data_IF_020544084044
#
_entry.id   IF_020544084044
#
_cell.length_a   1.000
_cell.length_b   1.000
_cell.length_c   1.000
_cell.angle_alpha   90.00
_cell.angle_beta   90.00
_cell.angle_gamma   90.00
#
_symmetry.space_group_name_H-M   'P 1'
#
loop_
_entity.id
_entity.type
_entity.pdbx_description
1 polymer ?
#
# COMPACT_ATOMS: atom_id res chain seq x y z
N UNK A 1 11.41 34.13 7.90
CA UNK A 1 9.78 34.72 7.53
C UNK A 1 9.25 33.96 6.10
N UNK A 2 8.21 33.80 6.28
CA UNK A 2 7.16 32.95 5.08
C UNK A 2 7.30 34.27 4.01
N UNK A 3 6.80 33.75 3.07
CA UNK A 3 6.79 34.67 1.88
C UNK A 3 5.40 34.96 1.83
N UNK A 4 4.89 36.23 1.51
CA UNK A 4 3.36 36.60 1.88
C UNK A 4 2.79 36.06 0.42
N UNK A 5 1.63 35.77 1.05
CA UNK A 5 0.88 35.71 -0.37
C UNK A 5 0.07 36.47 -1.15
N UNK A 6 0.84 36.56 -2.80
CA UNK A 6 0.35 37.64 -3.40
C UNK A 6 -1.02 37.91 -3.11
N UNK A 7 -1.37 39.27 -3.07
CA UNK A 7 -2.76 40.31 -2.91
C UNK A 7 -3.53 39.72 -4.29
N UNK A 8 -4.81 38.82 -4.50
CA UNK A 8 -5.51 38.00 -5.25
C UNK A 8 -5.10 36.80 -5.70
N UNK A 9 -4.62 36.12 -4.99
CA UNK A 9 -4.53 34.53 -5.03
C UNK A 9 -5.24 34.51 -3.51
N UNK A 10 -6.10 33.16 -3.92
CA UNK A 10 -7.08 32.65 -3.08
C UNK A 10 -6.72 31.54 -3.48
N UNK A 11 -5.67 31.12 -2.09
CA UNK A 11 -5.07 29.61 -1.97
C UNK A 11 -5.57 29.05 -0.57
N UNK A 12 -6.63 27.97 -1.34
CA UNK A 12 -6.85 26.59 0.21
C UNK A 12 -5.30 25.92 0.65
N UNK A 13 -5.58 25.76 2.04
CA UNK A 13 -4.36 25.24 3.20
C UNK A 13 -3.54 25.21 2.26
N UNK A 14 -3.87 23.76 1.40
CA UNK A 14 -2.49 22.61 0.72
C UNK A 14 -1.88 23.47 -0.32
N UNK A 15 -2.81 24.35 -0.87
CA UNK A 15 -1.92 25.56 -2.17
C UNK A 15 -1.11 26.50 -1.32
N UNK A 16 -1.32 27.22 0.25
CA UNK A 16 -0.61 28.04 1.12
C UNK A 16 0.82 27.47 1.37
N UNK A 17 0.79 25.93 1.67
CA UNK A 17 1.95 25.11 1.95
C UNK A 17 2.65 25.05 0.58
N UNK A 18 2.37 24.58 -0.75
CA UNK A 18 2.80 24.46 -1.83
C UNK A 18 3.72 25.76 -2.31
N UNK A 19 3.20 26.96 -2.33
CA UNK A 19 3.76 27.50 -2.42
C UNK A 19 4.83 28.50 -1.66
N UNK A 20 4.36 28.30 0.18
CA UNK A 20 5.73 28.46 1.37
C UNK A 20 6.97 27.29 0.60
N UNK A 21 6.75 26.66 0.19
CA UNK A 21 7.70 25.60 0.07
C UNK A 21 8.48 26.20 -1.10
N UNK A 22 8.02 26.51 -2.17
CA UNK A 22 8.68 26.71 -3.25
C UNK A 22 8.90 28.34 -2.82
N UNK A 23 8.57 29.01 -2.56
CA UNK A 23 9.14 30.51 -2.37
C UNK A 23 10.41 29.87 -0.93
N UNK A 24 10.33 29.52 -0.41
CA UNK A 24 11.80 28.83 0.49
C UNK A 24 12.48 28.09 -1.05
N UNK A 25 12.40 27.56 -1.74
CA UNK A 25 13.60 26.89 -2.74
C UNK A 25 13.92 28.29 -4.01
N UNK A 26 12.78 28.64 -4.31
CA UNK A 26 13.21 29.86 -5.53
C UNK A 26 13.40 31.07 -5.30
N UNK A 27 13.96 31.53 -4.54
CA UNK A 27 14.24 32.73 -4.35
C UNK A 27 14.06 33.85 -5.41
N UNK A 28 14.74 33.81 -6.15
CA UNK A 28 14.16 34.43 -7.78
C UNK A 28 13.12 34.60 -8.06
N UNK A 29 12.07 33.49 -7.30
CA UNK A 29 10.33 34.14 -7.54
C UNK A 29 9.96 35.23 -6.91
N UNK A 30 10.64 34.91 -5.81
CA UNK A 30 10.01 36.27 -4.70
C UNK A 30 10.61 37.61 -5.25
N UNK A 31 11.80 38.11 -6.04
CA UNK A 31 12.09 38.88 -6.42
C UNK A 31 11.05 39.62 -7.50
N UNK A 32 10.25 39.01 -8.53
CA UNK A 32 9.21 39.14 -9.21
C UNK A 32 8.05 40.27 -9.35
N UNK A 33 7.71 41.36 -9.68
CA UNK A 33 7.03 41.83 -8.96
C UNK A 33 5.42 41.17 -9.71
N UNK A 34 4.61 41.28 -8.66
CA UNK A 34 2.91 41.07 -8.80
C UNK A 34 2.05 41.60 -9.93
N UNK A 35 2.31 40.76 -11.11
CA UNK A 35 1.83 40.79 -12.50
C UNK A 35 0.81 39.53 -12.53
N UNK A 36 0.05 39.80 -13.48
CA UNK A 36 -1.23 38.62 -13.22
C UNK A 36 -0.59 37.12 -13.96
N UNK A 37 0.67 37.22 -14.61
CA UNK A 37 1.13 35.92 -15.22
C UNK A 37 1.95 35.53 -13.82
N UNK A 38 2.63 36.22 -13.11
CA UNK A 38 3.27 35.00 -11.69
C UNK A 38 1.99 34.96 -11.01
N UNK A 39 0.65 35.50 -10.72
CA UNK A 39 -0.70 35.23 -10.72
C UNK A 39 -0.88 33.38 -11.08
N UNK A 40 -0.71 33.82 -12.44
CA UNK A 40 -1.55 32.31 -12.87
C UNK A 40 -0.35 31.01 -13.34
N UNK A 41 0.86 31.27 -13.04
CA UNK A 41 1.98 30.61 -12.76
C UNK A 41 2.33 29.73 -11.19
N UNK A 42 1.70 30.84 -10.31
CA UNK A 42 1.70 30.08 -8.75
C UNK A 42 0.54 29.32 -9.07
N UNK A 43 -0.74 29.22 -9.48
CA UNK A 43 -1.56 28.70 -9.57
C UNK A 43 -1.73 27.44 -10.50
N UNK A 44 -1.15 28.04 -11.50
CA UNK A 44 -0.48 25.96 -12.12
C UNK A 44 0.41 25.16 -11.99
N UNK A 45 1.74 25.54 -11.01
CA UNK A 45 2.18 25.33 -10.18
C UNK A 45 2.19 24.70 -9.14
N UNK A 46 0.88 25.07 -8.64
CA UNK A 46 -0.07 24.74 -7.51
C UNK A 46 -0.66 23.53 -7.74
N UNK A 47 -1.48 23.33 -9.07
CA UNK A 47 -1.90 22.20 -9.93
C UNK A 47 -1.59 20.96 -9.62
N UNK A 48 -0.54 21.78 -10.78
CA UNK A 48 0.83 20.55 -10.81
C UNK A 48 1.18 19.95 -9.61
N UNK A 49 1.62 20.05 -8.55
CA UNK A 49 1.89 19.64 -6.85
C UNK A 49 0.86 19.03 -6.32
N UNK A 50 -0.21 19.52 -6.94
CA UNK A 50 -1.99 18.74 -6.31
C UNK A 50 -2.06 17.42 -7.53
N UNK A 51 -1.80 17.63 -8.47
CA UNK A 51 -1.82 16.25 -9.36
C UNK A 51 -0.77 15.31 -9.22
N UNK A 52 0.58 15.82 -9.06
CA UNK A 52 1.61 14.62 -8.51
C UNK A 52 1.80 13.74 -7.24
N UNK A 53 0.95 14.98 -6.10
CA UNK A 53 0.47 14.20 -5.18
C UNK A 53 -0.49 12.60 -5.19
N UNK A 54 -1.15 13.19 -5.84
CA UNK A 54 -2.41 12.16 -6.33
C UNK A 54 -2.46 10.91 -7.20
N UNK A 55 -0.94 11.38 -7.89
CA UNK A 55 -0.49 10.47 -9.01
C UNK A 55 0.33 9.21 -7.82
N UNK A 56 1.03 10.09 -7.08
CA UNK A 56 1.80 9.33 -6.26
C UNK A 56 1.14 8.46 -4.78
N UNK A 57 -0.44 8.93 -4.60
CA UNK A 57 -1.07 8.44 -3.92
C UNK A 57 -1.75 7.03 -4.37
N UNK A 58 -2.22 7.16 -5.80
CA UNK A 58 -2.54 6.09 -6.14
C UNK A 58 -1.76 5.21 -6.75
N UNK A 59 0.02 5.42 -6.91
CA UNK A 59 0.75 4.45 -6.82
C UNK A 59 1.25 3.42 -5.46
N UNK A 60 0.74 5.00 -4.83
CA UNK A 60 0.87 3.52 -3.32
C UNK A 60 -0.20 2.90 -3.25
N UNK A 61 -1.64 3.08 -3.28
CA UNK A 61 -2.64 2.51 -2.85
C UNK A 61 -2.49 1.33 -3.85
N UNK A 62 -2.01 1.34 -5.42
CA UNK A 62 -1.37 -0.33 -5.98
C UNK A 62 -0.49 -0.78 -5.76
N UNK A 63 0.45 -0.49 -5.03
CA UNK A 63 1.49 -0.98 -4.06
C UNK A 63 1.20 -1.81 -3.06
N UNK A 64 0.14 -1.25 -2.45
CA UNK A 64 -0.19 -1.72 -0.98
C UNK A 64 -1.02 -2.86 -1.50
N UNK A 65 -2.15 -2.55 -2.24
CA UNK A 65 -3.01 -3.62 -2.95
C UNK A 65 -2.52 -4.73 -3.34
N UNK A 66 -1.18 -4.82 -3.93
CA UNK A 66 -0.65 -5.94 -4.89
C UNK A 66 -0.02 -6.90 -3.80
N UNK A 67 0.86 -5.68 -2.60
CA UNK A 67 1.58 -6.71 -1.35
C UNK A 67 0.42 -7.47 -0.12
N UNK A 68 -1.05 -6.33 -0.20
CA UNK A 68 -2.06 -7.35 0.24
C UNK A 68 -2.51 -8.50 -0.51
N UNK A 69 -3.26 -8.53 -1.56
CA UNK A 69 -3.20 -9.96 -2.47
C UNK A 69 -2.25 -10.72 -2.30
N UNK A 70 -0.81 -10.51 -2.61
CA UNK A 70 0.28 -11.55 -2.43
C UNK A 70 0.72 -12.12 -0.56
N UNK A 71 0.39 -11.36 0.17
CA UNK A 71 0.47 -11.80 1.61
C UNK A 71 -0.92 -12.86 1.83
N UNK A 72 -2.04 -12.52 1.31
CA UNK A 72 -3.49 -13.35 1.50
C UNK A 72 -3.23 -15.18 0.50
N UNK A 73 -2.79 -14.50 -0.74
CA UNK A 73 -2.37 -15.57 -1.67
C UNK A 73 -1.26 -16.85 -0.86
N UNK A 74 -0.04 -15.92 -0.45
CA UNK A 74 0.85 -16.94 1.26
C UNK A 74 0.30 -17.65 1.80
N UNK A 75 -0.90 -16.69 2.62
CA UNK A 75 -1.34 -17.63 3.69
C UNK A 75 -2.23 -18.79 3.36
N UNK A 76 -2.51 -18.47 2.02
CA UNK A 76 -4.07 -19.68 2.06
C UNK A 76 -3.48 -20.89 1.48
N UNK A 77 -2.03 -20.52 0.80
CA UNK A 77 -0.59 -21.87 0.02
C UNK A 77 -0.63 -22.30 1.26
N UNK A 78 0.26 -21.58 2.28
CA UNK A 78 0.54 -22.26 3.42
C UNK A 78 -0.41 -22.85 4.22
N UNK A 79 -1.60 -22.48 4.12
CA UNK A 79 -2.56 -23.18 5.26
C UNK A 79 -3.09 -24.66 4.23
N UNK A 80 -2.94 -24.17 3.29
CA UNK A 80 -3.40 -25.91 2.42
C UNK A 80 -2.27 -26.56 2.57
N UNK A 81 -1.08 -26.11 2.29
CA UNK A 81 0.51 -27.36 2.92
C UNK A 81 0.04 -27.86 4.18
N UNK A 82 -0.11 -27.37 5.17
CA UNK A 82 0.18 -27.38 6.45
C UNK A 82 -1.14 -28.35 6.77
N UNK A 83 -2.28 -28.28 6.21
CA UNK A 83 -3.48 -29.20 5.86
C UNK A 83 -3.59 -30.24 6.08
N UNK A 84 -2.79 -30.29 4.32
CA UNK A 84 -2.49 -31.39 3.29
C UNK A 84 -1.57 -32.25 4.08
N UNK A 85 -0.70 -31.86 4.80
CA UNK A 85 0.09 -32.43 5.67
C UNK A 85 -0.18 -33.16 7.04
N UNK A 86 -1.02 -32.54 7.58
CA UNK A 86 -1.90 -33.19 9.04
C UNK A 86 -2.83 -34.19 8.06
N UNK A 87 -3.25 -33.77 6.99
CA UNK A 87 -4.26 -35.38 6.41
C UNK A 87 -3.34 -36.34 6.41
N UNK A 88 -2.25 -36.43 6.17
CA UNK A 88 -1.72 -37.69 5.36
C UNK A 88 -1.22 -37.68 7.15
N UNK A 89 -0.72 -37.52 8.12
CA UNK A 89 -0.28 -38.13 8.93
C UNK A 89 -1.15 -38.55 9.51
N UNK A 90 -2.64 -38.14 9.84
CA UNK A 90 -3.82 -38.94 10.04
C UNK A 90 -4.51 -39.85 9.57
N UNK A 91 -4.15 -40.02 8.32
CA UNK A 91 -4.07 -41.26 7.03
C UNK A 91 -3.24 -42.37 7.65
N UNK A 92 -1.65 -41.87 7.79
CA UNK A 92 -1.24 -43.08 8.36
C UNK A 92 -1.15 -43.15 9.55
N UNK A 93 -2.11 -42.75 11.07
CA UNK A 93 -2.11 -43.34 11.77
C UNK A 93 -3.41 -44.54 11.98
N UNK A 94 -4.63 -43.49 10.99
CA UNK A 94 -5.82 -44.34 10.70
C UNK A 94 -5.20 -45.98 10.00
N UNK A 95 -4.73 -45.77 9.09
CA UNK A 95 -3.85 -47.17 8.21
C UNK A 95 -3.48 -47.82 9.35
N UNK A 96 -2.39 -47.83 10.29
CA UNK A 96 -2.04 -48.32 11.39
C UNK A 96 -2.62 -49.46 12.36
N UNK A 97 -3.86 -48.33 13.28
CA UNK A 97 -4.85 -48.82 13.65
C UNK A 97 -6.05 -49.96 13.25
N UNK A 98 -5.62 -49.56 11.65
CA UNK A 98 -6.97 -50.82 10.97
C UNK A 98 -6.18 -52.00 10.76
N UNK A 99 -4.42 -51.98 10.61
CA UNK A 99 -3.56 -53.09 10.41
C UNK A 99 -3.83 -53.49 11.61
N UNK A 100 -3.35 -53.18 12.80
CA UNK A 100 -3.58 -54.00 14.03
C UNK A 100 -5.35 -54.69 14.78
N UNK A 101 -5.97 -53.93 14.21
CA UNK A 101 -7.39 -54.60 14.78
C UNK A 101 -7.27 -55.75 13.48
N UNK A 102 -6.70 -55.87 12.40
CA UNK A 102 -6.87 -56.76 11.64
C UNK A 102 -6.26 -58.06 11.89
N UNK A 103 -4.77 -57.08 11.98
CA UNK A 103 -3.95 -58.61 12.95
C UNK A 103 -4.59 -59.41 14.49
N UNK A 104 -5.16 -58.68 14.90
CA UNK A 104 -5.86 -58.99 16.49
C UNK A 104 -7.10 -60.07 16.17
N UNK A 105 -7.71 -59.97 14.78
CA UNK A 105 -9.25 -60.64 14.63
C UNK A 105 -8.69 -62.08 14.16
N UNK A 106 -7.15 -62.05 12.87
CA UNK A 106 -6.52 -62.94 13.02
C UNK A 106 -5.85 -63.94 14.00
N UNK A 107 -5.45 -63.17 15.07
CA UNK A 107 -4.70 -63.80 15.91
C UNK A 107 -5.86 -64.54 17.12
N UNK A 108 -7.03 -64.10 16.86
CA UNK A 108 -8.18 -64.79 18.04
C UNK A 108 -8.30 -65.91 17.63
N UNK A 109 -8.02 -66.74 16.00
CA UNK A 109 -8.77 -68.09 15.63
C UNK A 109 -8.09 -69.13 15.29
N UNK A 110 -6.79 -68.71 16.52
CA UNK A 110 -6.08 -70.01 16.91
C UNK A 110 -5.53 -70.05 17.85
#
# INVERSE_FOLDING_TARGET
MATAIPNGLVLEAEGQEAFHEMSRRERRFNTLPDNPARLIYIQALVDSKKTDRKKSDLEREQIYGAIYLATLISLTVLSATVYKEILKVFSGILNALMLERGNLEYFRIF
#
